data_IF_801414460779
#
_entry.id   IF_801414460779
#
_cell.length_a   1.000
_cell.length_b   1.000
_cell.length_c   1.000
_cell.angle_alpha   90.00
_cell.angle_beta   90.00
_cell.angle_gamma   90.00
#
_symmetry.space_group_name_H-M   'P 1'
#
loop_
_entity.id
_entity.type
_entity.pdbx_description
1 polymer ?
#
# COMPACT_ATOMS: atom_id res chain seq x y z
N UNK A 1 -5.54 -0.71 22.55
CA UNK A 1 -5.25 -0.74 20.90
C UNK A 1 -4.41 -2.20 20.70
N UNK A 2 -4.75 -2.70 19.35
CA UNK A 2 -4.57 -3.59 19.03
C UNK A 2 -3.65 -3.30 18.01
N UNK A 3 -2.79 -4.21 17.32
CA UNK A 3 -2.32 -3.92 16.30
C UNK A 3 -3.11 -4.73 14.90
N UNK A 4 -3.18 -4.10 13.98
CA UNK A 4 -4.62 -4.38 12.91
C UNK A 4 -3.39 -5.19 11.46
N UNK A 5 -2.15 -5.54 12.02
CA UNK A 5 -1.13 -6.14 10.92
C UNK A 5 -1.80 -7.67 10.42
N UNK A 6 -2.36 -8.12 9.26
CA UNK A 6 -2.44 -9.34 9.25
C UNK A 6 -1.83 -10.50 8.54
N UNK A 7 -0.57 -10.12 8.56
CA UNK A 7 0.51 -10.71 7.58
C UNK A 7 2.11 -10.62 7.71
N UNK A 8 2.77 -11.42 7.26
CA UNK A 8 4.15 -11.26 7.75
C UNK A 8 4.54 -11.90 6.46
N UNK A 9 5.48 -11.48 5.63
CA UNK A 9 6.25 -9.61 6.04
C UNK A 9 5.42 -9.16 5.22
N UNK A 10 5.31 -7.84 5.44
CA UNK A 10 5.00 -6.04 5.13
C UNK A 10 5.17 -5.45 4.04
N UNK A 11 6.57 -5.67 3.98
CA UNK A 11 7.52 -5.11 2.65
C UNK A 11 7.40 -5.58 1.09
N UNK A 12 6.92 -4.71 0.40
CA UNK A 12 6.73 -4.76 -0.84
C UNK A 12 7.99 -5.79 -1.31
N UNK A 13 8.86 -5.54 -1.42
CA UNK A 13 10.00 -6.32 -1.72
C UNK A 13 10.11 -7.42 -1.44
N UNK A 14 9.59 -8.39 0.01
CA UNK A 14 9.84 -9.30 0.41
C UNK A 14 8.94 -10.33 0.58
N UNK A 15 7.22 -9.26 -0.07
CA UNK A 15 6.06 -10.09 -0.04
C UNK A 15 6.19 -11.28 -1.07
N UNK A 16 5.75 -12.06 -0.65
CA UNK A 16 5.42 -13.10 -2.03
C UNK A 16 4.23 -12.47 -3.05
N UNK A 17 4.63 -12.77 -4.30
CA UNK A 17 3.36 -12.35 -4.96
C UNK A 17 2.03 -13.01 -5.26
N UNK A 18 1.84 -14.25 -4.81
CA UNK A 18 0.40 -14.49 -4.35
C UNK A 18 0.54 -15.04 -2.81
N UNK A 19 -0.44 -15.14 -2.32
CA UNK A 19 -0.95 -16.27 -0.94
C UNK A 19 -2.04 -15.80 -1.06
N UNK A 20 -2.48 -17.06 0.35
CA UNK A 20 -3.64 -16.97 0.55
C UNK A 20 -4.59 -16.16 0.95
N UNK A 21 -3.80 -14.84 1.83
CA UNK A 21 -4.00 -14.21 2.70
C UNK A 21 -4.27 -12.63 1.54
N UNK A 22 -3.76 -12.75 0.00
CA UNK A 22 -4.47 -12.09 -0.60
C UNK A 22 -5.98 -12.29 -1.68
N UNK A 23 -6.71 -13.13 -1.40
CA UNK A 23 -7.76 -13.65 -1.31
C UNK A 23 -8.85 -12.83 -1.00
N UNK A 24 -9.82 -12.46 -2.24
CA UNK A 24 -11.06 -11.59 -1.60
C UNK A 24 -10.67 -10.42 -0.54
N UNK A 25 -9.31 -9.83 -0.82
CA UNK A 25 -8.75 -8.31 0.35
C UNK A 25 -9.14 -7.58 -0.54
N UNK A 26 -9.13 -6.40 0.62
CA UNK A 26 -8.88 -4.76 0.52
C UNK A 26 -7.25 -4.68 0.68
N UNK A 27 -6.70 -4.04 -0.28
CA UNK A 27 -5.18 -3.87 -0.12
C UNK A 27 -4.88 -2.18 0.15
N UNK A 28 -3.61 -2.19 1.09
CA UNK A 28 -3.26 -1.14 1.51
C UNK A 28 -1.65 -0.83 1.16
N UNK A 29 -1.53 0.09 0.50
CA UNK A 29 -0.13 0.33 -0.02
C UNK A 29 -0.10 1.50 0.50
N UNK A 30 1.11 1.45 1.37
CA UNK A 30 1.63 2.97 2.43
C UNK A 30 2.98 2.79 2.69
N UNK A 31 3.52 3.93 2.49
CA UNK A 31 4.45 4.71 2.63
C UNK A 31 5.54 4.45 3.83
N UNK A 32 6.53 4.13 4.15
CA UNK A 32 6.42 3.76 5.51
C UNK A 32 6.19 4.43 6.66
N UNK A 33 6.57 5.74 6.00
CA UNK A 33 6.65 6.90 7.48
C UNK A 33 4.77 6.99 7.80
N UNK A 34 4.07 6.37 7.27
CA UNK A 34 2.62 6.72 7.59
C UNK A 34 1.97 6.46 8.86
N UNK A 35 2.67 5.39 9.04
CA UNK A 35 2.47 5.11 10.66
C UNK A 35 3.16 5.44 11.46
N UNK A 36 4.06 6.06 11.09
CA UNK A 36 4.68 6.77 12.17
C UNK A 36 4.10 8.56 12.47
N UNK A 37 3.57 9.30 11.52
CA UNK A 37 2.65 10.09 11.18
C UNK A 37 2.20 10.23 11.81
N UNK A 38 1.06 8.96 11.19
CA UNK A 38 -0.28 9.24 11.54
C UNK A 38 -0.63 8.19 13.03
N UNK A 39 -1.32 8.63 13.76
CA UNK A 39 -1.24 8.29 15.34
C UNK A 39 -2.56 6.93 15.16
N UNK A 40 -3.81 7.49 14.08
CA UNK A 40 -4.33 5.95 14.06
C UNK A 40 -4.31 5.13 13.00
N UNK A 41 -3.57 5.17 12.75
CA UNK A 41 -3.30 4.64 11.08
C UNK A 41 -3.53 2.95 11.11
N UNK A 42 -3.94 2.23 12.44
CA UNK A 42 -4.07 0.51 12.53
C UNK A 42 -5.72 0.90 12.44
N UNK A 43 -6.25 1.47 13.04
CA UNK A 43 -7.60 1.62 13.07
C UNK A 43 -8.23 2.01 11.88
N UNK A 44 -7.47 3.11 11.53
CA UNK A 44 -8.68 3.99 9.91
C UNK A 44 -7.92 3.03 8.93
N UNK A 45 -6.97 2.86 8.91
CA UNK A 45 -6.03 2.54 7.13
C UNK A 45 -5.96 0.78 7.69
N UNK A 46 -5.21 -0.14 8.31
CA UNK A 46 -4.80 -1.00 8.19
C UNK A 46 -6.09 -2.09 8.58
N UNK A 47 -7.23 -1.64 9.29
CA UNK A 47 -8.50 -2.58 10.20
C UNK A 47 -8.95 -2.96 8.77
N UNK A 48 -8.99 -4.24 8.94
CA UNK A 48 -10.25 -4.73 7.62
C UNK A 48 -9.01 -5.27 6.42
N UNK A 49 -7.82 -4.94 6.33
CA UNK A 49 -6.98 -4.53 4.82
C UNK A 49 -5.54 -5.66 4.82
N UNK A 50 -5.42 -5.98 3.65
CA UNK A 50 -3.50 -6.44 4.03
C UNK A 50 -2.67 -5.62 3.98
N UNK A 51 -1.56 -5.42 4.23
CA UNK A 51 -0.94 -4.00 4.41
C UNK A 51 0.24 -4.18 3.66
N UNK A 52 0.75 -3.54 2.56
CA UNK A 52 2.39 -3.83 2.44
C UNK A 52 2.90 -2.19 2.02
N UNK A 53 3.98 -2.29 2.54
CA UNK A 53 4.71 -0.99 2.67
C UNK A 53 5.83 -0.48 1.91
N UNK A 54 6.08 0.45 1.38
CA UNK A 54 7.85 0.67 1.35
C UNK A 54 7.79 2.29 0.93
N UNK A 55 9.31 2.61 0.60
CA UNK A 55 9.61 3.73 0.40
C UNK A 55 10.92 3.45 -1.30
N UNK A 56 10.11 3.91 -2.15
CA UNK A 56 10.69 4.10 -3.29
C UNK A 56 12.10 4.66 -2.86
N UNK A 57 12.29 5.52 -2.42
CA UNK A 57 13.66 6.91 -2.14
C UNK A 57 14.57 5.53 -1.84
N UNK A 58 13.78 4.78 -0.23
CA UNK A 58 15.12 3.85 0.40
C UNK A 58 15.79 3.02 -0.22
N UNK A 59 14.60 2.23 -0.89
CA UNK A 59 14.72 1.11 -1.92
C UNK A 59 15.41 1.19 -2.78
N UNK A 60 15.28 2.52 -3.67
CA UNK A 60 15.92 2.84 -4.76
C UNK A 60 15.27 1.72 -5.92
N UNK A 61 14.09 1.43 -5.87
CA UNK A 61 13.44 0.64 -7.12
C UNK A 61 11.88 1.22 -7.76
N UNK A 62 11.62 0.41 -8.58
CA UNK A 62 10.30 0.76 -8.96
C UNK A 62 9.63 -0.48 -8.55
N UNK A 63 8.45 -0.16 -7.59
CA UNK A 63 7.30 -0.98 -7.25
C UNK A 63 6.70 -1.82 -8.29
N UNK A 64 5.98 -1.08 -9.05
CA UNK A 64 5.15 -1.03 -9.96
C UNK A 64 5.19 -2.56 -10.67
N UNK A 65 6.39 -2.91 -10.66
CA UNK A 65 5.98 -4.56 -11.35
C UNK A 65 6.16 -5.61 -10.28
N UNK A 66 5.97 -5.51 -9.33
CA UNK A 66 5.76 -6.64 -7.82
C UNK A 66 4.53 -6.34 -7.41
N UNK A 67 3.96 -5.32 -7.61
CA UNK A 67 2.63 -4.22 -7.21
C UNK A 67 1.51 -5.25 -8.72
N UNK A 68 2.18 -5.01 -9.82
CA UNK A 68 1.12 -5.31 -10.80
C UNK A 68 1.04 -7.03 -10.74
N UNK A 69 2.08 -7.72 -10.71
CA UNK A 69 2.21 -9.04 -10.10
C UNK A 69 0.73 -9.25 -9.31
N UNK A 70 1.22 -8.95 -7.94
CA UNK A 70 0.20 -9.08 -7.12
C UNK A 70 -1.04 -8.70 -7.34
N UNK A 71 -1.53 -7.63 -7.74
CA UNK A 71 -3.55 -6.90 -8.22
C UNK A 71 -3.47 -8.03 -9.27
N UNK A 72 -2.63 -8.52 -10.33
CA UNK A 72 -3.22 -9.13 -11.13
C UNK A 72 -3.33 -10.75 -11.23
N UNK A 73 -2.49 -11.43 -10.02
CA UNK A 73 -2.41 -13.03 -10.03
C UNK A 73 -3.16 -13.59 -8.70
N UNK A 74 -3.60 -12.43 -7.88
CA UNK A 74 -4.79 -12.55 -6.67
C UNK A 74 -6.30 -11.61 -6.78
N UNK A 75 -7.24 -12.30 -6.23
CA UNK A 75 -8.48 -10.92 -6.41
C UNK A 75 -8.45 -10.30 -5.12
N UNK A 76 -8.14 -9.24 -5.39
CA UNK A 76 -7.82 -7.81 -4.87
C UNK A 76 -8.92 -6.98 -5.05
N UNK A 77 -9.78 -6.63 -3.67
CA UNK A 77 -11.09 -6.05 -4.15
C UNK A 77 -11.07 -4.02 -4.56
N UNK A 78 -9.95 -3.96 -3.40
CA UNK A 78 -9.74 -2.35 -3.97
C UNK A 78 -8.29 -2.47 -3.11
N UNK A 79 -7.87 -1.16 -3.37
CA UNK A 79 -6.66 -0.78 -3.38
C UNK A 79 -6.66 0.72 -2.21
N UNK A 80 -6.32 0.76 -1.66
CA UNK A 80 -5.40 2.14 -0.67
C UNK A 80 -4.11 2.80 -1.12
N UNK A 81 -3.59 3.77 -1.38
CA UNK A 81 -2.17 4.34 -1.24
C UNK A 81 -2.34 5.58 0.12
N UNK A 82 -1.80 5.01 0.38
CA UNK A 82 -1.37 5.96 1.78
C UNK A 82 -0.05 6.65 1.79
N UNK A 83 -0.18 7.95 1.69
CA UNK A 83 1.38 8.88 1.31
C UNK A 83 1.67 10.01 2.06
N UNK A 84 2.90 9.89 2.46
CA UNK A 84 3.28 11.36 3.33
C UNK A 84 2.73 12.95 2.20
N UNK A 85 3.27 13.89 2.76
CA UNK A 85 2.54 15.03 1.90
C UNK A 85 4.40 15.76 0.74
N UNK A 86 5.20 14.90 1.17
CA UNK A 86 6.51 15.22 0.83
C UNK A 86 7.01 14.65 -0.48
N UNK A 87 7.66 15.18 -1.69
CA UNK A 87 7.57 14.90 -2.74
C UNK A 87 7.95 13.13 -3.40
N UNK A 88 8.98 12.58 -2.23
CA UNK A 88 9.67 11.21 -2.21
C UNK A 88 8.42 9.92 -2.37
N UNK A 89 7.41 10.19 -1.82
CA UNK A 89 6.26 9.50 -1.81
C UNK A 89 5.69 9.32 -3.26
N UNK A 90 6.06 9.97 -4.14
CA UNK A 90 4.99 10.70 -5.02
C UNK A 90 5.46 9.32 -5.99
N UNK A 91 6.69 8.67 -5.84
CA UNK A 91 6.94 7.18 -6.63
C UNK A 91 6.42 6.20 -6.20
N UNK A 92 5.57 6.08 -4.97
CA UNK A 92 4.51 5.05 -4.13
C UNK A 92 3.53 5.12 -5.09
N UNK A 93 2.76 6.75 -5.25
CA UNK A 93 1.37 6.74 -5.69
C UNK A 93 1.46 6.08 -6.85
N UNK A 94 2.65 6.52 -8.04
CA UNK A 94 2.74 6.49 -9.38
C UNK A 94 2.86 4.96 -9.54
N UNK A 95 3.56 4.09 -9.09
CA UNK A 95 3.73 2.53 -8.90
C UNK A 95 2.75 2.09 -8.89
N UNK A 96 1.56 2.37 -8.16
CA UNK A 96 0.31 1.89 -7.80
C UNK A 96 -0.68 1.79 -8.69
N UNK A 97 -0.54 3.02 -8.89
CA UNK A 97 -1.16 3.94 -10.17
C UNK A 97 -0.76 2.96 -11.65
N UNK A 98 0.60 2.69 -11.79
CA UNK A 98 0.91 1.90 -12.50
C UNK A 98 0.13 0.50 -12.66
N UNK A 99 0.76 -0.22 -11.83
CA UNK A 99 0.30 -1.23 -11.62
C UNK A 99 -1.14 -2.01 -11.38
N UNK A 100 -2.01 -0.79 -11.52
CA UNK A 100 -3.47 -1.16 -11.36
C UNK A 100 -3.81 -0.75 -12.82
N UNK A 101 -3.17 0.02 -13.48
CA UNK A 101 -3.32 0.17 -14.98
C UNK A 101 -2.69 -1.08 -15.93
N UNK A 102 -1.36 -1.81 -15.33
CA UNK A 102 -0.56 -3.16 -15.84
C UNK A 102 -1.71 -4.15 -15.34
N UNK A 103 -2.58 -4.23 -14.71
CA UNK A 103 -2.89 -5.37 -14.22
C UNK A 103 -3.89 -6.08 -15.23
N UNK A 104 -4.81 -5.05 -15.78
CA UNK A 104 -6.02 -5.40 -16.42
C UNK A 104 -7.41 -5.44 -16.02
N UNK A 105 -7.01 -4.94 -14.41
CA UNK A 105 -8.52 -4.97 -13.64
C UNK A 105 -8.79 -3.72 -13.53
N UNK A 106 -9.95 -3.68 -13.44
CA UNK A 106 -11.02 -2.34 -12.72
C UNK A 106 -11.29 -2.57 -11.41
N UNK A 107 -10.43 -1.66 -10.65
CA UNK A 107 -10.48 -2.30 -8.89
C UNK A 107 -11.00 -0.59 -8.77
N UNK A 108 -11.85 -0.11 -7.35
CA UNK A 108 -12.04 0.77 -7.04
C UNK A 108 -10.19 1.24 -6.46
N UNK A 109 -9.98 2.65 -6.33
CA UNK A 109 -8.71 2.69 -5.77
C UNK A 109 -8.86 4.24 -5.57
N UNK A 110 -8.17 4.55 -4.37
CA UNK A 110 -8.23 5.86 -3.96
C UNK A 110 -6.52 5.87 -3.41
N UNK A 111 -6.42 7.61 -3.32
CA UNK A 111 -4.93 8.02 -2.92
C UNK A 111 -5.04 8.55 -1.61
N UNK A 112 -4.46 8.49 -0.09
CA UNK A 112 -4.84 9.31 0.88
C UNK A 112 -3.52 10.01 1.38
N UNK A 113 -3.42 11.57 1.83
CA UNK A 113 -1.94 12.18 2.25
C UNK A 113 -2.04 12.15 3.53
N UNK A 114 -1.18 12.35 3.84
CA UNK A 114 -0.64 12.18 5.16
C UNK A 114 0.41 13.59 5.81
N UNK A 115 -0.15 14.38 6.54
CA UNK A 115 0.75 15.58 6.45
C UNK A 115 1.70 15.13 7.82
N UNK A 116 3.43 15.72 7.47
CA UNK A 116 4.02 15.44 8.39
C UNK A 116 4.05 16.14 10.05
N UNK A 117 2.97 16.53 10.06
CA UNK A 117 2.01 16.91 11.50
C UNK A 117 1.13 16.64 12.08
N UNK A 118 0.85 15.02 11.10
CA UNK A 118 -0.39 13.83 11.17
C UNK A 118 -1.84 14.17 11.06
N UNK A 119 -1.87 14.70 9.65
CA UNK A 119 -2.97 14.93 9.65
C UNK A 119 -3.30 14.23 8.15
N UNK A 120 -4.83 14.24 8.10
CA UNK A 120 -5.66 14.08 6.84
C UNK A 120 -5.36 14.88 5.73
N UNK A 121 -4.98 15.22 4.86
CA UNK A 121 -5.02 16.31 3.91
C UNK A 121 -5.86 16.47 2.91
#
# INVERSE_FOLDING_TARGET
MQSQLQQWPCQIKLAPVNAPYFEDVKLLIAADCTAYAYANVHEEFMKGKITLIGCPKLDQIDYSEKLTQIIAENNIKSVTVLRMEVPCCGGLENAAVKALKNSGKFLPWQVVTISIDGRIL
#
